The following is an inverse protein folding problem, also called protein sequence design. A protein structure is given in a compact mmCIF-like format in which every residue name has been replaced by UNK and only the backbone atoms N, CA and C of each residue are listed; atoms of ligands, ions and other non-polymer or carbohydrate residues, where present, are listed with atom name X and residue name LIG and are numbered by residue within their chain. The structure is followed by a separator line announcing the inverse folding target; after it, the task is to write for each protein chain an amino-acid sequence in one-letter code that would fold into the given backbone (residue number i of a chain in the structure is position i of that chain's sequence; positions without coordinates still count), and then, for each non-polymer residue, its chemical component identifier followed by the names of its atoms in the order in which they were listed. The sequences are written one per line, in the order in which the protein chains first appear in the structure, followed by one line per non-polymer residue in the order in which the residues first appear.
data_IF_919722391629
#
_entry.id   IF_919722391629
#
_cell.length_a   1.000
_cell.length_b   1.000
_cell.length_c   1.000
_cell.angle_alpha   90.00
_cell.angle_beta   90.00
_cell.angle_gamma   90.00
#
_symmetry.space_group_name_H-M   'P 1'
#
loop_
_entity.id
_entity.type
_entity.pdbx_description
1 polymer ?
#
# COMPACT_ATOMS: atom_id res chain seq x y z
N UNK A 1 -7.89 87.76 7.82
CA UNK A 1 -9.01 87.57 8.44
C UNK A 1 -8.84 86.02 9.21
N UNK A 2 -8.56 86.41 10.52
CA UNK A 2 -8.89 84.94 11.45
C UNK A 2 -8.21 83.63 11.30
N UNK A 3 -7.85 82.86 12.09
CA UNK A 3 -7.99 82.56 13.74
C UNK A 3 -6.81 81.52 14.15
N UNK A 4 -5.19 81.66 14.54
CA UNK A 4 -5.61 81.46 16.29
C UNK A 4 -6.33 79.99 16.87
N UNK A 5 -5.14 79.20 17.12
CA UNK A 5 -5.72 78.15 18.18
C UNK A 5 -4.72 76.85 18.23
N UNK A 6 -3.63 76.57 18.80
CA UNK A 6 -3.48 76.21 20.39
C UNK A 6 -4.19 75.02 20.86
N UNK A 7 -3.07 73.85 21.63
CA UNK A 7 -3.36 73.28 22.69
C UNK A 7 -3.57 71.99 22.38
N UNK A 8 -2.81 70.91 22.25
CA UNK A 8 -2.40 70.04 23.62
C UNK A 8 -2.84 68.75 23.54
N UNK A 9 -2.30 67.89 23.58
CA UNK A 9 -2.03 66.82 24.41
C UNK A 9 -1.03 65.81 24.35
N UNK A 10 -0.41 65.79 25.67
CA UNK A 10 0.20 64.79 26.27
C UNK A 10 -0.21 63.32 26.02
N UNK A 11 0.28 62.20 25.97
CA UNK A 11 -0.34 60.96 26.55
C UNK A 11 1.13 60.36 26.59
N UNK A 12 2.03 59.84 27.03
CA UNK A 12 3.16 58.71 26.90
C UNK A 12 2.24 57.45 27.45
N UNK A 13 2.61 56.59 26.67
CA UNK A 13 2.22 55.29 27.32
C UNK A 13 2.81 53.86 26.98
N UNK A 14 4.00 53.70 27.79
CA UNK A 14 4.57 52.42 27.47
C UNK A 14 4.09 50.84 27.14
N UNK A 15 4.32 50.57 26.20
CA UNK A 15 3.99 49.13 26.16
C UNK A 15 5.02 47.98 25.12
N UNK A 16 6.14 48.21 25.69
CA UNK A 16 7.21 47.12 25.37
C UNK A 16 6.16 45.94 25.44
N UNK A 17 5.60 45.02 24.13
CA UNK A 17 5.34 43.40 24.04
C UNK A 17 6.66 43.13 23.25
N UNK A 18 7.79 42.49 23.86
CA UNK A 18 8.18 41.21 22.89
C UNK A 18 6.97 40.36 22.53
N UNK A 19 6.53 39.99 21.71
CA UNK A 19 5.86 38.67 21.38
C UNK A 19 7.04 37.92 20.56
N UNK A 20 8.24 37.58 21.91
CA UNK A 20 8.33 36.24 21.48
C UNK A 20 7.40 35.19 20.52
N UNK A 21 7.43 35.13 19.23
CA UNK A 21 7.33 33.82 18.56
C UNK A 21 7.83 32.54 19.02
N UNK A 22 7.54 31.93 20.08
CA UNK A 22 7.88 30.67 20.49
C UNK A 22 7.09 29.91 19.28
N UNK A 23 7.46 30.13 17.86
CA UNK A 23 6.88 29.48 17.07
C UNK A 23 7.73 28.37 16.57
N UNK A 24 8.04 27.33 17.57
CA UNK A 24 8.44 25.98 17.06
C UNK A 24 7.64 25.59 16.48
N UNK A 25 7.48 25.56 15.32
CA UNK A 25 6.79 24.77 14.11
C UNK A 25 7.77 23.98 13.97
N UNK A 26 7.83 22.93 15.30
CA UNK A 26 7.86 21.39 14.57
C UNK A 26 7.55 21.29 13.22
N UNK A 27 8.57 21.54 11.87
CA UNK A 27 8.34 20.45 10.97
C UNK A 27 8.74 19.18 11.67
N UNK A 28 7.65 18.58 11.84
CA UNK A 28 8.11 17.05 11.77
C UNK A 28 8.43 16.94 10.58
N UNK A 29 9.90 16.98 10.07
CA UNK A 29 10.54 16.62 8.98
C UNK A 29 9.83 15.31 8.68
N UNK A 30 9.10 15.14 7.63
CA UNK A 30 8.29 13.47 7.36
C UNK A 30 9.89 13.37 6.81
N UNK A 31 10.62 13.08 6.86
CA UNK A 31 11.14 12.71 5.72
C UNK A 31 10.98 11.24 5.47
N UNK A 32 10.11 11.45 4.36
CA UNK A 32 9.42 10.46 3.64
C UNK A 32 10.93 9.42 3.24
N UNK A 33 11.65 8.77 3.70
CA UNK A 33 12.16 7.18 3.22
C UNK A 33 10.92 6.73 2.57
N UNK A 34 11.39 6.84 1.05
CA UNK A 34 10.58 6.12 -0.23
C UNK A 34 11.06 4.78 0.20
N UNK A 35 10.96 3.68 1.04
CA UNK A 35 11.50 2.52 1.72
C UNK A 35 11.34 1.46 1.19
N UNK A 36 12.61 0.76 0.02
CA UNK A 36 12.18 -0.04 -1.05
C UNK A 36 11.77 -1.70 -0.30
N UNK A 37 10.51 -1.57 -0.18
CA UNK A 37 10.01 -3.13 0.14
C UNK A 37 9.66 -3.37 -0.96
N UNK A 38 10.56 -3.22 -1.79
CA UNK A 38 10.12 -2.80 -3.43
C UNK A 38 8.98 -4.07 -4.38
N UNK A 39 9.49 -4.70 -4.00
CA UNK A 39 8.93 -5.63 -4.10
C UNK A 39 9.01 -7.61 -3.67
N UNK A 40 7.91 -8.06 -3.42
CA UNK A 40 7.58 -9.61 -2.84
C UNK A 40 6.94 -10.16 -4.67
N UNK A 41 7.98 -11.17 -4.55
CA UNK A 41 7.71 -12.06 -5.41
C UNK A 41 7.14 -13.52 -4.73
N UNK A 42 6.04 -13.81 -4.92
CA UNK A 42 5.61 -15.12 -4.75
C UNK A 42 5.15 -16.09 -5.69
N UNK A 43 5.39 -17.52 -5.43
CA UNK A 43 5.07 -18.52 -6.17
C UNK A 43 3.71 -19.30 -5.83
N UNK A 44 2.82 -19.41 -6.69
CA UNK A 44 1.28 -20.17 -6.00
C UNK A 44 0.98 -20.93 -7.51
N UNK A 45 0.11 -22.11 -6.92
CA UNK A 45 -0.59 -22.69 -7.95
C UNK A 45 -2.49 -22.53 -7.74
N UNK A 46 -2.56 -21.74 -9.14
CA UNK A 46 -4.00 -22.30 -9.56
C UNK A 46 -4.88 -23.81 -9.46
N UNK A 47 -4.87 -24.69 -9.13
CA UNK A 47 -5.93 -26.30 -9.72
C UNK A 47 -6.30 -26.20 -10.97
N UNK A 48 -6.82 -26.55 -11.84
CA UNK A 48 -7.53 -27.05 -12.84
C UNK A 48 -8.91 -26.53 -12.20
N UNK A 49 -9.93 -25.61 -13.04
CA UNK A 49 -11.05 -25.22 -12.69
C UNK A 49 -11.73 -25.70 -13.59
N UNK A 50 -13.00 -25.96 -13.27
CA UNK A 50 -14.46 -25.91 -14.33
C UNK A 50 -14.73 -24.59 -14.33
N UNK A 51 -15.42 -24.44 -15.44
CA UNK A 51 -16.23 -23.36 -15.84
C UNK A 51 -17.15 -22.35 -15.03
N UNK A 52 -16.94 -21.37 -14.35
CA UNK A 52 -17.20 -20.46 -13.07
C UNK A 52 -17.22 -21.04 -11.88
N UNK A 53 -15.96 -21.99 -11.81
CA UNK A 53 -15.57 -22.26 -10.37
C UNK A 53 -14.91 -21.41 -9.96
N UNK A 54 -14.63 -20.94 -8.81
CA UNK A 54 -14.05 -19.94 -7.88
C UNK A 54 -13.44 -20.94 -7.17
N UNK A 55 -11.72 -20.00 -6.78
CA UNK A 55 -10.54 -20.91 -6.09
C UNK A 55 -9.57 -19.77 -5.59
N UNK A 56 -9.01 -20.42 -4.60
CA UNK A 56 -7.98 -19.40 -3.48
C UNK A 56 -7.09 -19.98 -3.05
N UNK A 57 -5.84 -19.41 -3.70
CA UNK A 57 -4.44 -19.92 -2.78
C UNK A 57 -4.09 -19.19 -1.97
N UNK A 58 -3.95 -19.63 -1.22
CA UNK A 58 -2.40 -18.78 0.23
C UNK A 58 -1.06 -18.95 -0.09
N UNK A 59 -0.76 -17.50 0.37
CA UNK A 59 0.71 -17.25 -0.01
C UNK A 59 0.96 -16.95 1.38
N UNK A 60 2.20 -17.71 2.17
CA UNK A 60 2.20 -17.22 3.58
C UNK A 60 4.31 -16.35 2.77
N UNK A 61 4.16 -15.40 3.04
CA UNK A 61 5.34 -14.16 3.37
C UNK A 61 5.66 -13.97 4.63
N UNK A 62 7.07 -13.94 5.10
CA UNK A 62 7.93 -13.65 5.74
C UNK A 62 8.49 -12.06 5.64
N UNK A 63 8.36 -11.27 6.06
CA UNK A 63 8.74 -9.86 6.15
C UNK A 63 9.16 -9.37 7.10
N UNK A 64 10.53 -9.30 7.54
CA UNK A 64 10.96 -8.84 8.90
C UNK A 64 10.97 -7.09 8.35
N UNK A 65 10.12 -6.21 8.37
CA UNK A 65 10.06 -5.08 8.25
C UNK A 65 10.84 -3.69 8.76
N UNK A 66 10.92 -4.43 9.89
CA UNK A 66 12.40 -3.41 11.36
C UNK A 66 13.31 -3.65 10.81
N UNK A 67 13.97 -4.92 10.25
CA UNK A 67 15.88 -4.86 9.64
C UNK A 67 15.70 -4.18 8.66
N UNK A 68 14.32 -4.14 7.69
CA UNK A 68 14.62 -3.23 6.37
C UNK A 68 14.48 -2.14 6.59
N UNK A 69 14.08 -1.29 7.49
CA UNK A 69 13.70 0.25 7.96
C UNK A 69 15.39 0.35 8.25
N UNK A 70 16.08 -0.47 9.27
CA UNK A 70 17.11 -0.28 10.10
C UNK A 70 18.54 -0.15 8.92
N UNK A 71 18.49 -1.09 7.70
CA UNK A 71 19.22 -0.81 6.97
C UNK A 71 19.45 0.75 5.81
N UNK A 72 18.07 0.91 5.95
CA UNK A 72 18.08 2.20 5.27
C UNK A 72 18.05 3.30 6.21
N UNK A 73 17.61 3.68 7.58
CA UNK A 73 17.42 4.32 8.38
C UNK A 73 17.79 3.85 9.77
N UNK A 74 19.31 3.61 10.51
CA UNK A 74 19.38 2.90 11.92
C UNK A 74 18.64 2.96 13.13
N UNK A 75 18.31 4.35 12.90
CA UNK A 75 17.47 4.80 14.07
C UNK A 75 16.17 5.31 14.17
N UNK A 76 15.42 4.49 13.12
CA UNK A 76 14.00 3.95 12.48
C UNK A 76 13.95 2.82 13.03
N UNK A 77 12.59 2.58 12.83
CA UNK A 77 11.85 0.96 13.52
C UNK A 77 10.13 0.67 12.10
N UNK A 78 9.77 0.26 12.84
CA UNK A 78 8.02 -0.04 11.92
C UNK A 78 7.30 0.61 12.81
N UNK A 79 7.61 1.04 13.99
CA UNK A 79 7.05 1.82 15.23
C UNK A 79 6.99 3.40 14.62
N UNK A 80 7.68 3.66 13.37
CA UNK A 80 7.95 5.14 12.53
C UNK A 80 7.48 5.17 11.62
N UNK A 81 6.77 3.52 11.43
CA UNK A 81 5.94 3.84 9.88
C UNK A 81 4.73 4.56 10.31
N UNK A 82 4.07 5.51 9.04
CA UNK A 82 3.25 6.60 8.78
C UNK A 82 2.08 5.45 8.53
N UNK A 83 2.30 5.19 7.20
CA UNK A 83 1.62 4.71 5.55
C UNK A 83 2.14 3.40 5.65
N UNK A 84 1.47 2.19 5.19
CA UNK A 84 1.68 1.49 3.89
C UNK A 84 0.84 1.02 3.20
N UNK A 85 0.88 0.89 1.74
CA UNK A 85 0.03 0.81 0.84
C UNK A 85 0.47 -0.18 -0.34
N UNK A 86 -0.10 -0.95 -1.50
CA UNK A 86 0.28 -1.58 -2.47
C UNK A 86 -0.15 -0.02 -3.63
N UNK A 87 0.90 -0.39 -4.36
CA UNK A 87 0.75 0.23 -5.42
C UNK A 87 0.98 -0.30 -6.71
N UNK A 88 1.32 -1.28 -6.67
CA UNK A 88 1.07 -2.65 -7.70
C UNK A 88 1.04 -3.89 -6.93
N UNK A 89 0.23 -4.62 -8.34
CA UNK A 89 -0.08 -5.80 -7.87
C UNK A 89 -0.14 -6.95 -9.11
N UNK A 90 0.99 -7.38 -9.87
CA UNK A 90 0.61 -8.11 -11.00
C UNK A 90 0.98 -9.44 -10.74
N UNK A 91 0.35 -10.26 -11.28
CA UNK A 91 -0.16 -11.68 -11.63
C UNK A 91 0.77 -12.47 -12.91
N UNK A 92 1.66 -12.82 -13.36
CA UNK A 92 2.00 -13.46 -14.28
C UNK A 92 1.69 -15.32 -14.02
N UNK A 93 1.67 -16.16 -14.93
CA UNK A 93 1.40 -17.81 -15.48
C UNK A 93 2.83 -17.88 -15.95
N UNK A 94 3.44 -19.05 -15.58
CA UNK A 94 4.57 -19.57 -15.86
C UNK A 94 4.43 -20.32 -17.16
N UNK A 95 3.39 -21.27 -17.09
CA UNK A 95 3.23 -22.78 -17.97
C UNK A 95 1.82 -22.44 -18.77
N UNK A 96 1.51 -21.28 -19.12
CA UNK A 96 0.53 -21.35 -20.11
C UNK A 96 0.61 -21.70 -21.48
N UNK A 97 -0.76 -22.06 -22.13
CA UNK A 97 -1.00 -23.17 -23.02
C UNK A 97 -1.74 -21.68 -23.91
N UNK A 98 -2.45 -22.25 -25.15
CA UNK A 98 -3.55 -21.53 -25.85
C UNK A 98 -4.68 -21.14 -25.12
N UNK A 99 -5.11 -22.46 -24.45
CA UNK A 99 -6.30 -22.85 -23.58
C UNK A 99 -6.34 -22.40 -21.97
N UNK A 100 -5.12 -22.92 -21.40
CA UNK A 100 -5.00 -22.44 -20.04
C UNK A 100 -3.82 -21.03 -19.59
N UNK A 101 -4.88 -19.88 -19.79
CA UNK A 101 -3.68 -18.73 -19.55
C UNK A 101 -4.79 -17.40 -18.67
N UNK A 102 -4.19 -16.41 -18.72
CA UNK A 102 -5.35 -15.69 -17.80
C UNK A 102 -6.69 -15.42 -18.26
N UNK A 103 -6.80 -15.05 -19.87
CA UNK A 103 -7.90 -15.08 -19.94
C UNK A 103 -9.02 -15.68 -20.06
N UNK A 104 -8.99 -17.06 -19.57
CA UNK A 104 -9.93 -18.40 -19.16
C UNK A 104 -10.91 -17.85 -17.85
N UNK A 105 -9.71 -16.69 -16.99
CA UNK A 105 -10.98 -15.97 -16.24
C UNK A 105 -11.49 -15.09 -15.75
N UNK A 106 -12.65 -14.90 -15.17
CA UNK A 106 -13.55 -14.21 -15.36
C UNK A 106 -12.95 -12.72 -14.61
N UNK A 107 -12.50 -13.12 -13.35
CA UNK A 107 -11.83 -12.41 -12.14
C UNK A 107 -10.97 -12.70 -11.44
N UNK A 108 -10.44 -11.83 -10.86
CA UNK A 108 -9.22 -12.10 -9.90
C UNK A 108 -9.36 -10.85 -8.43
N UNK A 109 -8.97 -11.72 -7.66
CA UNK A 109 -9.13 -10.42 -6.44
C UNK A 109 -7.58 -10.73 -5.40
N UNK A 110 -7.33 -10.08 -5.04
CA UNK A 110 -6.44 -10.27 -3.94
C UNK A 110 -6.36 -9.83 -2.76
N UNK A 111 -6.75 -10.89 -1.38
CA UNK A 111 -7.17 -10.53 0.30
C UNK A 111 -5.13 -10.36 0.94
N UNK A 112 -4.88 -9.39 2.00
CA UNK A 112 -3.83 -9.84 2.66
C UNK A 112 -4.15 -9.78 4.29
N UNK A 113 -3.64 -10.67 4.80
CA UNK A 113 -3.49 -10.61 6.31
C UNK A 113 -2.42 -10.87 7.23
N UNK A 114 -2.38 -10.57 8.01
CA UNK A 114 -1.35 -11.13 8.94
C UNK A 114 -1.33 -11.15 10.63
N UNK A 115 -0.40 -11.80 11.04
CA UNK A 115 -0.36 -12.21 12.43
C UNK A 115 -1.28 -11.65 13.04
N UNK A 116 -1.17 -10.54 13.14
CA UNK A 116 -2.06 -9.62 13.81
C UNK A 116 -3.29 -9.25 13.78
N UNK A 117 -3.75 -9.32 12.51
CA UNK A 117 -4.80 -8.93 11.72
C UNK A 117 -5.60 -10.06 10.76
N UNK A 118 -5.88 -11.34 11.66
CA UNK A 118 -5.85 -12.29 10.97
C UNK A 118 -6.87 -12.76 9.70
N UNK A 119 -7.71 -11.55 9.90
CA UNK A 119 -9.03 -11.19 9.31
C UNK A 119 -8.25 -10.62 7.61
N UNK A 120 -9.08 -11.14 6.25
CA UNK A 120 -8.45 -11.34 5.09
C UNK A 120 -8.97 -9.77 4.76
N UNK A 121 -8.42 -8.38 4.26
CA UNK A 121 -8.66 -7.39 3.83
C UNK A 121 -8.51 -7.75 2.20
N UNK A 122 -9.36 -7.00 1.62
CA UNK A 122 -9.33 -6.93 -0.23
C UNK A 122 -8.16 -5.87 -0.22
N UNK A 123 -7.51 -5.75 -1.48
CA UNK A 123 -5.92 -4.87 -2.03
C UNK A 123 -6.75 -4.69 -2.87
N UNK A 124 -6.51 -5.70 -3.84
CA UNK A 124 -6.88 -5.43 -5.54
C UNK A 124 -7.65 -6.69 -5.80
N UNK A 125 -8.28 -5.70 -6.77
CA UNK A 125 -9.33 -6.57 -7.58
C UNK A 125 -9.65 -6.73 -8.78
N UNK A 126 -10.15 -7.19 -10.00
CA UNK A 126 -10.16 -7.66 -11.09
C UNK A 126 -11.40 -8.47 -11.18
N UNK A 127 -12.70 -7.16 -11.65
CA UNK A 127 -14.12 -8.12 -11.43
C UNK A 127 -14.32 -8.06 -12.69
N UNK A 128 -13.69 -7.87 -13.94
CA UNK A 128 -13.82 -7.71 -15.47
C UNK A 128 -12.93 -8.09 -16.03
N UNK A 129 -12.32 -9.48 -16.10
CA UNK A 129 -11.13 -9.73 -17.15
C UNK A 129 -11.36 -9.80 -18.47
N UNK A 130 -10.95 -8.95 -19.26
CA UNK A 130 -10.69 -9.45 -20.86
C UNK A 130 -10.85 -10.62 -21.07
N UNK A 131 -11.59 -11.21 -22.35
CA UNK A 131 -11.37 -12.65 -22.42
C UNK A 131 -10.05 -12.62 -24.25
N UNK A 132 -9.14 -12.51 -23.74
CA UNK A 132 -8.13 -12.36 -24.78
C UNK A 132 -7.00 -13.24 -23.93
N UNK A 133 -6.11 -13.52 -24.70
CA UNK A 133 -4.87 -14.02 -24.55
C UNK A 133 -3.96 -14.01 -23.35
N UNK A 134 -3.51 -14.01 -22.53
CA UNK A 134 -2.51 -12.98 -21.73
C UNK A 134 -1.91 -13.99 -20.17
N UNK A 135 -1.10 -13.78 -20.44
CA UNK A 135 0.00 -14.20 -19.08
C UNK A 135 0.46 -13.60 -18.03
N UNK A 136 0.04 -12.56 -18.54
CA UNK A 136 0.06 -11.20 -17.12
C UNK A 136 -1.41 -10.71 -16.95
N UNK A 137 -1.42 -10.55 -15.65
CA UNK A 137 -2.86 -9.95 -15.29
C UNK A 137 -2.42 -8.71 -14.37
N UNK A 138 -2.47 -7.65 -14.36
CA UNK A 138 -2.45 -6.06 -13.39
C UNK A 138 -3.73 -6.25 -12.84
N UNK A 139 -3.49 -6.48 -11.28
CA UNK A 139 -4.94 -6.23 -10.70
C UNK A 139 -4.93 -4.78 -9.69
N UNK A 140 -5.99 -3.82 -10.20
CA UNK A 140 -6.18 -2.97 -9.83
C UNK A 140 -6.39 -2.47 -8.32
N UNK A 141 -5.23 -1.86 -7.30
CA UNK A 141 -5.07 -1.73 -6.34
C UNK A 141 -6.06 -0.81 -5.77
N UNK A 142 -6.49 -0.98 -4.61
CA UNK A 142 -7.34 -0.06 -3.84
C UNK A 142 -6.53 1.11 -3.18
N UNK A 143 -6.27 1.75 -3.98
CA UNK A 143 -5.31 3.08 -3.45
C UNK A 143 -5.63 3.05 -1.94
N UNK A 144 -6.66 3.30 -1.63
CA UNK A 144 -7.15 4.40 -0.06
C UNK A 144 -6.98 3.22 1.23
N UNK A 145 -6.73 2.03 0.92
CA UNK A 145 -6.65 0.42 1.85
C UNK A 145 -4.88 1.03 2.64
N UNK A 146 -4.78 1.60 3.28
CA UNK A 146 -3.92 1.33 4.64
C UNK A 146 -3.60 0.26 5.17
N UNK A 147 -2.21 -0.27 5.03
CA UNK A 147 -1.69 -1.26 5.83
C UNK A 147 -0.91 -1.39 7.04
N UNK A 148 -0.95 -0.04 7.63
CA UNK A 148 0.26 0.23 8.30
C UNK A 148 0.17 -0.97 9.89
N UNK A 149 -0.61 -0.95 9.79
CA UNK A 149 -1.59 -1.65 10.87
C UNK A 149 -0.99 -3.18 11.26
N UNK A 150 -1.02 -3.74 9.63
CA UNK A 150 -0.77 -5.18 9.54
C UNK A 150 0.94 -5.11 9.37
N UNK A 151 1.42 -4.17 9.03
CA UNK A 151 3.42 -4.24 9.04
C UNK A 151 3.55 -4.25 10.38
N UNK A 152 3.55 -4.11 11.82
CA UNK A 152 3.44 -4.44 12.96
C UNK A 152 3.56 -6.03 13.17
N UNK A 153 3.51 -6.81 12.34
CA UNK A 153 3.90 -8.20 11.66
C UNK A 153 5.09 -8.93 11.25
N UNK A 154 5.81 -9.94 11.23
CA UNK A 154 6.65 -10.37 10.72
C UNK A 154 5.99 -11.54 9.50
N UNK A 155 4.87 -12.11 9.65
CA UNK A 155 4.26 -12.64 8.93
C UNK A 155 2.41 -12.27 8.44
N UNK A 156 2.75 -12.51 6.95
CA UNK A 156 1.84 -12.27 6.09
C UNK A 156 1.00 -12.93 5.27
N UNK A 157 -0.34 -12.93 4.69
CA UNK A 157 -0.86 -14.31 4.14
C UNK A 157 -1.69 -13.20 3.22
N UNK A 158 -0.98 -13.81 1.85
CA UNK A 158 -1.51 -12.94 0.62
C UNK A 158 -2.98 -14.03 0.33
N UNK A 159 -3.82 -14.03 -0.24
CA UNK A 159 -4.88 -14.86 -0.59
C UNK A 159 -5.48 -14.17 -2.12
N UNK A 160 -4.26 -15.23 -3.48
CA UNK A 160 -5.41 -14.59 -4.50
C UNK A 160 -6.92 -16.04 -4.45
N UNK A 161 -7.50 -15.12 -4.76
CA UNK A 161 -8.89 -15.91 -5.67
C UNK A 161 -9.19 -15.71 -7.10
N UNK A 162 -9.20 -16.59 -7.83
CA UNK A 162 -9.14 -16.31 -8.95
C UNK A 162 -10.85 -16.89 -9.56
N UNK A 163 -12.16 -16.48 -10.61
CA UNK A 163 -13.06 -17.52 -10.66
C UNK A 163 -13.17 -17.61 -12.22
N UNK A 164 -13.24 -18.60 -12.84
CA UNK A 164 -12.85 -19.15 -13.97
C UNK A 164 -13.95 -18.44 -14.97
N UNK A 165 -14.04 -18.21 -16.29
CA UNK A 165 -15.14 -17.87 -17.27
C UNK A 165 -15.30 -19.70 -18.13
N UNK A 166 -14.21 -20.09 -18.43
CA UNK A 166 -14.01 -21.15 -19.26
C UNK A 166 -12.82 -22.17 -18.26
N UNK A 167 -13.39 -23.83 -18.19
CA UNK A 167 -12.27 -24.50 -17.71
C UNK A 167 -10.81 -24.54 -18.14
N UNK A 168 -10.08 -25.10 -17.30
CA UNK A 168 -8.27 -25.05 -17.35
C UNK A 168 -8.80 -26.47 -17.46
N UNK A 169 -7.50 -26.76 -18.09
CA UNK A 169 -7.13 -28.22 -17.72
C UNK A 169 -5.99 -28.89 -17.20
N UNK A 170 -4.54 -27.39 -17.03
CA UNK A 170 -3.71 -27.77 -16.53
C UNK A 170 -3.75 -26.99 -15.18
N UNK A 171 -2.86 -27.22 -14.15
CA UNK A 171 -2.67 -26.66 -12.70
C UNK A 171 -1.40 -25.19 -13.21
N UNK A 172 -1.98 -24.28 -13.03
CA UNK A 172 -1.68 -23.00 -13.91
C UNK A 172 -0.29 -22.66 -12.27
N UNK A 173 0.90 -22.73 -13.04
CA UNK A 173 1.60 -22.26 -11.96
C UNK A 173 1.75 -20.72 -11.87
N UNK A 174 1.74 -19.46 -11.12
CA UNK A 174 1.74 -18.47 -11.06
C UNK A 174 2.93 -17.84 -10.26
N UNK A 175 3.29 -16.73 -10.37
CA UNK A 175 3.77 -15.97 -9.79
C UNK A 175 3.13 -14.44 -9.58
N UNK A 176 2.76 -13.38 -8.14
CA UNK A 176 2.66 -12.44 -7.58
C UNK A 176 3.99 -11.57 -7.48
N UNK A 177 3.78 -10.92 -8.25
CA UNK A 177 4.66 -9.31 -8.03
C UNK A 177 4.26 -8.33 -7.52
N UNK A 178 4.32 -8.48 -5.91
CA UNK A 178 3.46 -7.21 -5.19
C UNK A 178 4.73 -5.86 -4.81
N UNK A 179 4.05 -4.47 -5.17
CA UNK A 179 5.28 -3.80 -4.57
C UNK A 179 4.05 -3.11 -3.81
N UNK A 180 5.38 -2.63 -2.41
CA UNK A 180 4.43 -1.85 -1.81
C UNK A 180 5.27 -0.33 -1.77
N UNK A 181 4.71 0.30 -0.76
CA UNK A 181 4.96 1.88 -0.42
C UNK A 181 5.01 1.96 0.63
N UNK A 182 6.24 2.73 1.78
CA UNK A 182 5.76 2.18 2.85
C UNK A 182 6.14 3.99 2.90
N UNK A 183 5.62 4.50 3.68
CA UNK A 183 6.15 6.19 4.22
C UNK A 183 6.55 6.04 5.97
N UNK A 184 8.15 6.40 5.83
CA UNK A 184 8.34 6.68 7.71
C UNK A 184 8.19 7.85 8.26
N UNK A 185 8.48 8.38 9.50
CA UNK A 185 8.49 9.60 9.74
C UNK A 185 8.83 9.39 11.51
N UNK A 186 9.70 10.62 12.11
CA UNK A 186 9.84 10.54 13.17
C UNK A 186 8.32 11.31 13.73
#
# INVERSE_FOLDING_TARGET
MKSTLVCSLRCAAFLSVALVFNGCKQVKEMISFNLPLQTVDVKFTLPPLEEGQAEAADLDVYLNVDSLIKEEASNMSAENIRSVKIQSMVLTVENFTTEDHFGALTSCSAGLASELKPDFINVAELTNNPETYATSLSLPVKADTELKDYFASKKFTYRVTATSRRATTTTLNCKATIKLKAEIGL
#
